data_IF_585637047815
#
_entry.id   IF_585637047815
#
_cell.length_a   1.000
_cell.length_b   1.000
_cell.length_c   1.000
_cell.angle_alpha   90.00
_cell.angle_beta   90.00
_cell.angle_gamma   90.00
#
_symmetry.space_group_name_H-M   'P 1'
#
loop_
_entity.id
_entity.type
_entity.pdbx_description
1 polymer ?
#
# COMPACT_ATOMS: atom_id res chain seq x y z
N UNK A 1 -9.52 36.07 28.13
CA UNK A 1 -9.38 34.64 27.35
C UNK A 1 -8.27 34.17 27.65
N UNK A 2 -7.86 32.44 27.95
CA UNK A 2 -6.99 31.62 27.94
C UNK A 2 -5.75 31.54 27.04
N UNK A 3 -4.56 32.33 26.94
CA UNK A 3 -3.28 32.30 25.73
C UNK A 3 -3.68 30.55 25.39
N UNK A 4 -3.81 30.54 24.02
CA UNK A 4 -4.00 29.12 23.00
C UNK A 4 -2.51 28.48 23.19
N UNK A 5 -2.79 26.91 23.73
CA UNK A 5 -1.82 26.09 23.92
C UNK A 5 -1.14 25.45 22.60
N UNK A 6 0.14 25.84 21.93
CA UNK A 6 0.97 25.51 21.35
C UNK A 6 0.21 23.69 20.41
N UNK A 7 -0.35 22.89 21.57
CA UNK A 7 -1.02 21.59 21.06
C UNK A 7 -2.28 21.48 20.19
N UNK A 8 -2.99 22.92 21.17
CA UNK A 8 -4.59 23.15 19.98
C UNK A 8 -4.08 24.24 18.93
N UNK A 9 -3.32 24.95 19.09
CA UNK A 9 -2.94 25.22 17.81
C UNK A 9 -2.85 24.88 16.69
N UNK A 10 -1.33 23.62 16.66
CA UNK A 10 -1.35 22.80 16.23
C UNK A 10 -2.28 21.48 15.14
N UNK A 11 -3.01 21.00 16.66
CA UNK A 11 -4.14 20.08 15.98
C UNK A 11 -5.19 20.54 15.31
N UNK A 12 -5.36 22.12 15.29
CA UNK A 12 -6.73 22.83 15.04
C UNK A 12 -6.36 22.84 13.44
N UNK A 13 -5.19 23.54 13.16
CA UNK A 13 -4.64 23.78 11.86
C UNK A 13 -4.51 22.81 10.86
N UNK A 14 -3.54 21.51 11.75
CA UNK A 14 -2.72 20.78 11.12
C UNK A 14 -4.53 19.86 10.62
N UNK A 15 -5.19 20.00 11.28
CA UNK A 15 -6.47 18.69 11.13
C UNK A 15 -7.77 19.82 9.74
N UNK A 16 -7.39 21.07 9.67
CA UNK A 16 -8.14 21.80 8.38
C UNK A 16 -8.77 20.68 7.07
N UNK A 17 -9.43 20.54 7.13
CA UNK A 17 -9.79 19.40 5.57
C UNK A 17 -9.68 18.38 5.52
N UNK A 18 -9.45 17.32 6.79
CA UNK A 18 -8.43 16.14 6.91
C UNK A 18 -10.14 15.67 7.64
N UNK A 19 -10.75 14.49 6.34
CA UNK A 19 -12.00 13.99 7.00
C UNK A 19 -11.75 12.17 7.61
N UNK A 20 -10.56 11.67 7.43
CA UNK A 20 -9.68 10.16 7.39
C UNK A 20 -10.15 10.25 8.56
N UNK A 21 -10.36 9.41 9.45
CA UNK A 21 -10.10 8.93 10.79
C UNK A 21 -8.68 8.58 11.94
N UNK A 22 -8.40 7.84 10.86
CA UNK A 22 -7.14 7.44 10.64
C UNK A 22 -5.92 8.67 10.92
N UNK A 23 -6.31 9.47 10.20
CA UNK A 23 -5.25 10.26 10.03
C UNK A 23 -5.15 11.40 10.95
N UNK A 24 -6.31 11.80 11.26
CA UNK A 24 -6.81 12.06 12.21
C UNK A 24 -6.12 11.82 13.81
N UNK A 25 -6.15 10.59 14.12
CA UNK A 25 -5.55 10.36 15.12
C UNK A 25 -4.39 10.41 15.29
N UNK A 26 -3.74 10.05 13.95
CA UNK A 26 -1.93 10.09 13.71
C UNK A 26 -1.69 11.27 14.02
N UNK A 27 -2.07 12.40 13.20
CA UNK A 27 -2.16 13.87 13.34
C UNK A 27 -2.16 14.43 14.49
N UNK A 28 -3.22 14.13 15.28
CA UNK A 28 -3.66 14.54 16.41
C UNK A 28 -1.94 14.23 17.96
N UNK A 29 -1.74 12.34 17.47
CA UNK A 29 -0.83 11.88 18.39
C UNK A 29 0.63 12.78 17.69
N UNK A 30 0.96 13.24 16.41
CA UNK A 30 2.09 13.89 16.01
C UNK A 30 2.34 15.35 16.62
N UNK A 31 1.17 16.06 16.40
CA UNK A 31 1.28 17.57 16.88
C UNK A 31 1.56 17.49 18.41
N UNK A 32 0.86 16.55 19.24
CA UNK A 32 1.03 16.34 20.95
C UNK A 32 2.43 16.09 21.01
N UNK A 33 2.79 15.45 20.48
CA UNK A 33 4.81 14.94 20.33
C UNK A 33 5.39 16.25 19.97
N UNK A 34 4.87 16.66 19.13
CA UNK A 34 5.88 17.63 18.83
C UNK A 34 5.70 18.91 19.87
N UNK A 35 3.94 19.39 20.13
CA UNK A 35 4.29 19.97 21.08
C UNK A 35 4.62 20.04 22.50
N UNK A 36 5.03 18.73 22.84
CA UNK A 36 6.01 18.45 24.20
C UNK A 36 7.42 18.34 23.85
N UNK A 37 7.78 18.19 22.52
CA UNK A 37 9.76 18.40 22.43
C UNK A 37 9.68 19.71 22.07
N UNK A 38 8.42 20.99 21.59
CA UNK A 38 8.64 22.59 21.94
C UNK A 38 9.14 22.89 24.10
N UNK A 39 8.07 22.23 24.60
CA UNK A 39 7.99 22.64 25.65
C UNK A 39 9.30 22.04 26.23
N UNK A 40 9.71 21.09 25.90
CA UNK A 40 11.02 20.40 26.71
C UNK A 40 12.89 21.34 26.13
N UNK A 41 12.31 21.65 25.05
CA UNK A 41 13.29 22.94 24.61
C UNK A 41 12.70 24.63 24.42
N UNK A 42 12.07 25.06 25.72
CA UNK A 42 12.06 26.65 26.16
C UNK A 42 10.31 26.79 24.93
N UNK A 43 10.41 26.67 24.08
CA UNK A 43 9.23 26.88 23.56
C UNK A 43 7.98 26.84 23.88
N UNK A 44 7.35 28.00 24.67
CA UNK A 44 5.92 27.65 25.54
C UNK A 44 4.58 28.26 24.94
N UNK A 45 5.03 28.71 24.14
CA UNK A 45 3.70 29.52 23.23
C UNK A 45 3.58 29.66 21.61
N UNK A 46 2.30 29.28 21.07
CA UNK A 46 2.25 29.87 19.41
C UNK A 46 3.07 31.06 19.20
N UNK A 47 3.38 31.97 19.91
CA UNK A 47 4.38 33.22 19.41
C UNK A 47 5.58 32.65 19.57
N UNK A 48 5.98 32.27 20.08
CA UNK A 48 7.40 32.01 19.91
C UNK A 48 7.60 31.13 19.09
N UNK A 49 6.85 29.97 18.64
CA UNK A 49 7.21 29.04 17.93
C UNK A 49 6.93 29.68 16.34
N UNK A 50 5.83 30.00 16.12
CA UNK A 50 6.10 30.87 14.63
C UNK A 50 7.06 31.68 14.21
N UNK A 51 7.56 32.38 15.17
CA UNK A 51 8.83 33.06 15.09
C UNK A 51 10.05 32.33 14.61
N UNK A 52 9.88 31.14 14.79
CA UNK A 52 11.20 30.36 14.70
C UNK A 52 10.84 28.62 14.51
N UNK A 53 9.58 28.53 13.52
CA UNK A 53 9.58 27.42 13.20
C UNK A 53 10.38 26.59 12.38
N UNK A 54 10.98 26.98 11.30
CA UNK A 54 11.72 26.33 10.26
C UNK A 54 13.11 25.90 11.56
N UNK A 55 13.71 26.62 11.85
CA UNK A 55 14.54 25.81 13.38
C UNK A 55 14.35 24.87 14.37
N UNK A 56 12.60 25.19 14.98
CA UNK A 56 12.29 24.21 15.98
C UNK A 56 11.78 23.03 15.07
N UNK A 57 11.48 22.86 14.08
CA UNK A 57 10.76 21.64 13.36
C UNK A 57 12.40 21.02 12.14
N UNK A 58 13.24 21.71 12.25
CA UNK A 58 14.71 21.25 11.95
C UNK A 58 15.30 21.11 13.08
N UNK A 59 15.63 21.28 14.46
CA UNK A 59 15.80 20.36 15.97
C UNK A 59 15.49 19.43 15.88
N UNK A 60 13.91 19.43 15.82
CA UNK A 60 12.76 18.06 16.02
C UNK A 60 13.62 17.14 15.44
N UNK A 61 13.71 17.12 14.25
CA UNK A 61 13.87 16.36 12.61
C UNK A 61 15.07 15.76 13.67
N UNK A 62 16.43 16.39 14.35
CA UNK A 62 17.54 16.11 13.96
C UNK A 62 17.48 15.17 15.28
N UNK A 63 16.65 15.51 16.67
CA UNK A 63 16.42 15.38 17.80
C UNK A 63 15.54 13.44 17.42
N UNK A 64 15.27 12.96 16.54
CA UNK A 64 14.23 11.79 15.50
C UNK A 64 15.16 11.16 15.23
N UNK A 65 16.59 11.43 14.28
CA UNK A 65 17.60 11.11 14.15
C UNK A 65 18.57 10.45 14.88
N UNK A 66 18.92 11.50 15.82
CA UNK A 66 19.50 11.17 17.12
C UNK A 66 18.66 9.80 17.80
N UNK A 67 17.77 9.80 17.53
CA UNK A 67 17.00 9.05 18.75
C UNK A 67 16.71 7.59 17.90
N UNK A 68 17.83 7.30 16.29
CA UNK A 68 17.66 6.13 15.63
C UNK A 68 16.40 5.98 15.49
N UNK A 69 15.22 6.98 14.73
CA UNK A 69 13.90 6.64 14.01
C UNK A 69 14.30 6.33 13.03
N UNK A 70 13.73 5.44 11.97
CA UNK A 70 13.70 5.36 10.38
C UNK A 70 13.55 6.35 9.48
N UNK A 71 13.48 6.70 8.42
CA UNK A 71 13.59 7.96 7.91
C UNK A 71 11.71 8.06 7.69
N UNK A 72 10.81 6.56 7.36
CA UNK A 72 9.69 7.23 7.32
C UNK A 72 8.99 7.09 7.99
N UNK A 73 9.43 6.81 9.39
CA UNK A 73 8.87 7.46 11.00
C UNK A 73 9.18 9.14 10.98
N UNK A 74 11.23 9.46 10.86
CA UNK A 74 10.69 10.54 11.50
C UNK A 74 9.78 11.73 10.03
N UNK A 75 9.46 11.44 8.61
CA UNK A 75 8.87 12.22 7.71
C UNK A 75 7.24 12.40 8.45
N UNK A 76 6.64 10.80 9.19
CA UNK A 76 5.31 10.81 9.48
C UNK A 76 5.47 11.73 10.55
N UNK A 77 6.12 12.19 11.66
CA UNK A 77 6.26 13.15 12.46
C UNK A 77 5.88 14.37 12.70
N UNK A 78 6.84 14.67 11.06
CA UNK A 78 7.23 15.73 10.58
C UNK A 78 5.32 16.60 10.36
N UNK A 79 5.00 15.67 9.74
CA UNK A 79 3.42 15.87 8.37
C UNK A 79 2.91 16.66 9.14
N UNK A 80 2.05 16.32 10.16
CA UNK A 80 1.37 17.05 10.67
C UNK A 80 1.62 18.53 11.60
N UNK A 81 2.87 18.61 12.58
CA UNK A 81 3.57 19.79 12.22
C UNK A 81 3.59 20.70 11.33
N UNK A 82 4.56 20.51 10.18
CA UNK A 82 5.06 21.55 8.94
C UNK A 82 3.64 21.61 8.69
N UNK A 83 2.54 20.89 8.39
CA UNK A 83 1.36 21.26 7.52
C UNK A 83 0.42 22.48 8.63
N UNK A 84 0.69 22.17 10.31
CA UNK A 84 0.13 23.02 11.34
C UNK A 84 0.99 24.35 11.00
N UNK A 85 2.08 24.55 10.83
CA UNK A 85 2.63 25.84 11.07
C UNK A 85 3.29 26.07 9.64
N UNK A 86 2.65 25.88 8.44
CA UNK A 86 2.89 26.20 7.46
C UNK A 86 4.20 26.41 6.40
N UNK A 87 5.07 25.48 6.89
CA UNK A 87 6.43 24.78 6.37
C UNK A 87 6.48 23.94 5.66
N UNK A 88 6.91 24.32 4.38
CA UNK A 88 7.26 22.55 3.40
C UNK A 88 8.15 22.32 4.20
N UNK A 89 7.75 20.94 3.92
CA UNK A 89 8.52 19.74 4.70
C UNK A 89 10.06 19.68 3.85
N UNK A 90 9.64 20.12 2.64
CA UNK A 90 11.35 19.71 1.64
C UNK A 90 12.32 20.78 2.12
N UNK A 91 12.11 21.94 3.22
CA UNK A 91 12.82 23.29 3.79
C UNK A 91 13.52 22.89 5.16
N UNK A 92 13.17 21.28 5.20
CA UNK A 92 13.62 20.44 6.53
C UNK A 92 14.70 19.25 5.95
N UNK A 93 15.57 19.73 6.47
CA UNK A 93 16.85 18.85 6.23
C UNK A 93 16.03 17.10 6.72
N UNK A 94 16.43 16.32 6.41
CA UNK A 94 15.68 14.90 6.84
C UNK A 94 16.40 13.61 5.85
N UNK A 95 16.52 12.67 6.03
CA UNK A 95 16.59 11.65 5.72
C UNK A 95 16.46 11.04 4.57
N UNK A 96 16.41 10.66 3.52
CA UNK A 96 15.90 10.19 2.26
C UNK A 96 14.89 8.71 2.70
N UNK A 97 13.83 8.81 2.38
CA UNK A 97 12.96 7.30 2.28
C UNK A 97 13.31 6.46 1.38
N UNK A 98 14.36 5.57 1.25
CA UNK A 98 14.81 4.45 -0.01
C UNK A 98 13.82 3.03 0.54
N UNK A 99 13.61 2.86 -0.69
CA UNK A 99 12.86 1.46 -0.52
C UNK A 99 13.48 0.17 -0.33
N UNK A 100 14.98 0.31 -0.02
CA UNK A 100 15.71 -0.95 0.85
C UNK A 100 15.39 -0.92 2.53
N UNK A 101 15.02 0.34 2.95
CA UNK A 101 14.72 1.08 3.96
C UNK A 101 13.14 0.16 4.68
N UNK A 102 12.43 -0.27 3.72
CA UNK A 102 10.76 -0.70 3.86
C UNK A 102 11.26 -2.49 4.27
N UNK A 103 11.37 -2.21 5.85
CA UNK A 103 11.48 -3.87 6.68
C UNK A 103 10.18 -3.75 7.02
N UNK A 104 8.91 -3.30 6.98
CA UNK A 104 7.37 -3.54 8.10
C UNK A 104 7.24 -4.77 7.02
N UNK A 105 7.01 -5.78 8.20
CA UNK A 105 6.28 -7.05 7.30
C UNK A 105 7.31 -7.82 6.53
N UNK A 106 8.53 -7.63 6.19
CA UNK A 106 9.29 -8.12 5.58
C UNK A 106 10.56 -9.20 6.70
N UNK A 107 10.40 -9.24 7.73
CA UNK A 107 11.36 -9.37 8.68
C UNK A 107 10.52 -10.65 9.83
N UNK A 108 10.77 -11.81 9.67
CA UNK A 108 9.84 -12.60 10.90
C UNK A 108 9.95 -12.18 12.21
N UNK A 109 11.15 -12.29 12.63
CA UNK A 109 11.25 -11.96 13.91
C UNK A 109 10.24 -10.59 14.80
N UNK A 110 9.95 -9.44 14.00
CA UNK A 110 8.85 -8.43 14.60
C UNK A 110 7.25 -9.22 14.51
N UNK A 111 7.11 -10.33 14.39
CA UNK A 111 5.73 -10.77 13.96
C UNK A 111 5.56 -12.11 14.89
N UNK A 112 5.91 -12.15 16.23
CA UNK A 112 5.73 -13.47 16.75
C UNK A 112 4.79 -14.44 16.70
N UNK A 113 3.44 -13.34 17.09
CA UNK A 113 2.10 -13.55 17.55
C UNK A 113 1.51 -13.89 16.16
N UNK A 114 1.67 -12.98 14.79
CA UNK A 114 1.12 -13.30 13.65
C UNK A 114 1.48 -14.77 12.83
N UNK A 115 3.19 -15.14 13.28
CA UNK A 115 3.36 -16.34 13.29
C UNK A 115 2.65 -17.79 13.63
N UNK A 116 2.45 -17.46 14.98
CA UNK A 116 1.44 -18.43 15.97
C UNK A 116 0.58 -18.40 15.62
N UNK A 117 -0.33 -17.62 15.10
CA UNK A 117 -1.64 -17.58 14.50
C UNK A 117 -1.79 -18.36 13.65
N UNK A 118 -1.01 -17.94 12.12
CA UNK A 118 -1.04 -19.14 11.18
C UNK A 118 -1.04 -20.61 11.07
N UNK A 119 -0.90 -20.95 12.44
CA UNK A 119 -0.79 -22.46 12.47
C UNK A 119 -2.08 -22.90 13.19
N UNK A 120 -2.84 -21.68 13.28
CA UNK A 120 -4.59 -22.44 13.91
C UNK A 120 -5.71 -22.47 13.19
N UNK A 121 -6.57 -23.23 13.51
CA UNK A 121 -7.23 -24.00 12.60
C UNK A 121 -8.07 -22.71 12.19
N UNK A 122 -8.96 -21.81 13.14
CA UNK A 122 -9.68 -21.03 12.96
C UNK A 122 -9.03 -19.97 11.49
N UNK A 123 -8.17 -19.87 11.19
CA UNK A 123 -7.36 -18.91 10.66
C UNK A 123 -7.37 -19.54 9.05
N UNK A 124 -7.06 -21.12 8.78
CA UNK A 124 -6.92 -21.47 7.50
C UNK A 124 -7.29 -20.86 6.69
N UNK A 125 -8.74 -20.75 6.63
CA UNK A 125 -9.97 -19.98 5.50
C UNK A 125 -8.94 -19.22 4.89
N UNK A 126 -8.69 -18.07 5.73
CA UNK A 126 -8.42 -17.00 5.63
C UNK A 126 -7.15 -17.13 5.12
N UNK A 127 -6.20 -17.50 5.39
CA UNK A 127 -4.88 -17.96 4.78
C UNK A 127 -4.87 -18.85 3.54
N UNK A 128 -6.04 -19.69 3.18
CA UNK A 128 -6.13 -20.44 1.77
C UNK A 128 -6.76 -19.38 0.84
N UNK A 129 -7.43 -18.39 1.03
CA UNK A 129 -8.03 -17.47 0.16
C UNK A 129 -7.24 -16.14 0.30
N UNK A 130 -6.51 -15.68 1.16
CA UNK A 130 -5.55 -14.71 1.16
C UNK A 130 -4.53 -15.00 0.39
N UNK A 131 -3.68 -16.36 -0.02
CA UNK A 131 -2.73 -16.71 -0.38
C UNK A 131 -2.56 -16.35 -2.14
N UNK A 132 -4.62 -16.33 -2.25
CA UNK A 132 -4.50 -16.96 -4.18
C UNK A 132 -5.61 -15.48 -4.19
N UNK A 133 -5.79 -14.39 -3.57
CA UNK A 133 -6.37 -13.63 -3.70
C UNK A 133 -6.03 -11.86 -3.44
N UNK A 134 -4.73 -12.06 -2.49
CA UNK A 134 -3.85 -11.03 -1.93
C UNK A 134 -4.54 -9.87 -1.54
N UNK A 135 -5.65 -9.51 -0.95
CA UNK A 135 -6.31 -7.95 -0.75
C UNK A 135 -5.80 -7.55 0.25
N UNK A 136 -6.20 -6.68 0.18
CA UNK A 136 -6.28 -5.74 2.09
C UNK A 136 -6.83 -6.14 3.33
N UNK A 137 -6.70 -6.23 3.98
CA UNK A 137 -7.11 -6.26 5.35
C UNK A 137 -8.50 -5.91 5.46
N UNK A 138 -8.75 -4.80 5.34
CA UNK A 138 -9.86 -3.97 5.68
C UNK A 138 -10.91 -4.69 4.52
N UNK A 139 -10.59 -5.18 3.38
CA UNK A 139 -11.38 -5.13 1.90
C UNK A 139 -11.67 -6.79 2.26
N UNK A 140 -11.03 -7.85 2.84
CA UNK A 140 -11.23 -8.69 3.49
C UNK A 140 -11.85 -8.95 4.36
N UNK A 141 -12.34 -8.31 5.24
CA UNK A 141 -12.97 -7.57 6.56
C UNK A 141 -14.43 -7.23 6.09
N UNK A 142 -14.64 -7.01 4.75
CA UNK A 142 -16.02 -6.71 4.20
C UNK A 142 -16.45 -7.13 3.17
N UNK A 143 -15.62 -8.26 2.37
CA UNK A 143 -15.75 -9.45 1.61
C UNK A 143 -16.86 -9.85 1.75
N UNK A 144 -17.92 -10.14 0.64
CA UNK A 144 -19.16 -10.90 0.74
C UNK A 144 -19.27 -12.10 -0.19
N UNK A 145 -20.11 -12.92 -0.28
CA UNK A 145 -20.71 -14.07 -0.85
C UNK A 145 -20.54 -13.43 -2.16
N UNK A 146 -21.83 -12.59 -2.46
CA UNK A 146 -21.98 -11.57 -3.91
C UNK A 146 -20.63 -11.35 -4.52
N UNK A 147 -19.67 -10.99 -4.12
CA UNK A 147 -18.52 -10.46 -4.21
C UNK A 147 -17.32 -11.45 -5.44
N UNK A 148 -17.30 -12.59 -5.26
CA UNK A 148 -17.26 -13.29 -6.62
C UNK A 148 -17.68 -13.14 -8.02
N UNK A 149 -16.97 -12.72 -8.71
CA UNK A 149 -18.09 -11.87 -10.23
C UNK A 149 -16.96 -12.77 -11.50
N UNK A 150 -17.28 -12.32 -12.24
CA UNK A 150 -16.56 -12.33 -13.92
C UNK A 150 -16.34 -10.86 -13.96
N UNK A 151 -15.05 -10.60 -14.55
CA UNK A 151 -14.73 -9.45 -14.70
C UNK A 151 -15.39 -9.40 -16.44
N UNK A 152 -15.01 -8.21 -16.85
CA UNK A 152 -15.74 -7.45 -18.27
C UNK A 152 -14.80 -8.36 -19.63
N UNK A 153 -13.68 -9.76 -18.94
CA UNK A 153 -13.16 -10.27 -19.73
C UNK A 153 -12.92 -11.75 -19.66
N UNK A 154 -14.16 -11.62 -18.51
CA UNK A 154 -14.60 -13.21 -18.79
C UNK A 154 -14.26 -14.06 -17.35
N UNK A 155 -13.47 -13.40 -16.75
CA UNK A 155 -12.60 -14.02 -15.68
C UNK A 155 -13.02 -13.95 -14.35
N UNK A 156 -12.84 -14.81 -13.54
CA UNK A 156 -12.91 -15.26 -12.18
C UNK A 156 -12.32 -14.18 -11.55
N UNK A 157 -13.10 -13.34 -10.72
CA UNK A 157 -12.53 -12.02 -9.80
C UNK A 157 -13.35 -12.32 -8.33
N UNK A 158 -12.52 -11.56 -7.42
CA UNK A 158 -12.87 -11.02 -6.31
C UNK A 158 -13.42 -9.17 -6.67
N UNK A 159 -14.52 -8.76 -6.43
CA UNK A 159 -15.04 -7.71 -6.86
C UNK A 159 -14.86 -7.23 -5.10
N UNK A 160 -14.56 -5.77 -5.23
CA UNK A 160 -13.94 -5.08 -3.81
C UNK A 160 -14.94 -3.66 -4.04
N UNK A 161 -16.04 -3.37 -3.56
CA UNK A 161 -16.43 -2.70 -3.12
C UNK A 161 -15.79 -1.16 -1.82
N UNK A 162 -15.89 -0.15 -2.97
CA UNK A 162 -15.33 1.10 -1.80
C UNK A 162 -13.80 0.49 -1.71
N UNK A 163 -12.98 0.16 -1.88
CA UNK A 163 -11.50 -0.04 -1.89
C UNK A 163 -10.56 1.10 -1.75
N UNK A 164 -9.12 0.86 -1.29
CA UNK A 164 -8.52 2.07 -1.06
C UNK A 164 -8.85 3.29 -2.04
N UNK A 165 -9.02 4.26 -1.14
CA UNK A 165 -9.33 5.33 -2.16
C UNK A 165 -10.64 6.16 -3.01
N UNK A 166 -11.69 4.95 -2.12
CA UNK A 166 -13.10 4.65 -2.33
C UNK A 166 -13.00 4.22 -4.03
N UNK A 167 -12.48 3.58 -4.06
CA UNK A 167 -12.57 2.98 -5.52
C UNK A 167 -12.92 1.41 -5.79
N UNK A 168 -14.11 1.06 -6.56
CA UNK A 168 -14.09 -0.24 -6.62
C UNK A 168 -12.89 -0.80 -7.64
N UNK A 169 -12.78 -2.16 -7.27
CA UNK A 169 -11.58 -2.97 -8.15
C UNK A 169 -12.26 -4.45 -8.29
N UNK A 170 -11.34 -5.11 -8.89
CA UNK A 170 -11.50 -6.37 -9.33
C UNK A 170 -10.12 -7.39 -9.37
N UNK A 171 -10.39 -8.34 -8.65
CA UNK A 171 -8.71 -9.09 -8.67
C UNK A 171 -8.98 -10.36 -8.86
N UNK A 172 -8.44 -10.48 -9.99
CA UNK A 172 -8.59 -11.56 -11.20
C UNK A 172 -7.57 -13.09 -9.83
N UNK A 173 -8.32 -14.62 -10.14
CA UNK A 173 -7.98 -15.19 -9.27
C UNK A 173 -7.00 -16.15 -10.77
N UNK A 174 -6.09 -16.69 -10.59
CA UNK A 174 -4.97 -17.26 -11.38
C UNK A 174 -5.83 -18.55 -12.05
N UNK A 175 -5.94 -19.12 -12.90
CA UNK A 175 -6.29 -20.63 -13.22
C UNK A 175 -6.24 -21.41 -11.91
N UNK A 176 -4.74 -21.96 -11.68
CA UNK A 176 -4.20 -22.68 -10.38
C UNK A 176 -5.22 -22.74 -9.47
N UNK A 177 -5.95 -21.59 -9.12
CA UNK A 177 -6.46 -21.50 -7.98
C UNK A 177 -8.03 -20.96 -8.23
N UNK A 178 -8.67 -21.46 -9.07
CA UNK A 178 -10.00 -21.19 -9.19
C UNK A 178 -10.73 -22.01 -8.21
N UNK A 179 -10.78 -23.37 -8.42
CA UNK A 179 -11.26 -24.43 -7.52
C UNK A 179 -11.15 -24.15 -6.13
N UNK A 180 -10.71 -23.83 -5.44
CA UNK A 180 -9.84 -23.66 -4.13
C UNK A 180 -11.15 -22.36 -3.99
N UNK A 181 -11.00 -20.83 -4.89
CA UNK A 181 -12.06 -19.87 -3.97
C UNK A 181 -13.70 -20.45 -4.48
N UNK A 182 -13.41 -20.98 -5.54
CA UNK A 182 -15.17 -21.35 -5.62
C UNK A 182 -15.60 -22.40 -4.52
N UNK A 183 -14.73 -22.97 -4.06
CA UNK A 183 -15.64 -23.99 -2.60
C UNK A 183 -15.97 -23.09 -1.67
N UNK A 184 -14.50 -22.23 -1.05
CA UNK A 184 -14.59 -21.27 -0.03
C UNK A 184 -16.13 -20.39 -0.24
N UNK A 185 -16.59 -20.04 -1.39
CA UNK A 185 -17.23 -18.80 -1.86
C UNK A 185 -18.84 -19.58 -1.84
N UNK A 186 -18.89 -20.75 -2.54
CA UNK A 186 -20.14 -21.62 -2.25
C UNK A 186 -20.65 -22.05 -1.27
N UNK A 187 -20.07 -21.87 -0.09
CA UNK A 187 -20.55 -22.35 1.30
C UNK A 187 -21.10 -20.58 1.47
N UNK A 188 -20.70 -19.73 1.01
CA UNK A 188 -21.29 -18.21 1.75
C UNK A 188 -22.57 -17.77 0.96
N UNK A 189 -23.73 -17.12 1.57
CA UNK A 189 -24.47 -16.66 1.20
C UNK A 189 -24.11 -15.35 0.74
N UNK A 190 -24.96 -14.64 -0.38
CA UNK A 190 -24.53 -13.09 -1.17
C UNK A 190 -24.24 -12.04 -0.24
N UNK A 191 -25.33 -11.99 1.05
CA UNK A 191 -25.04 -11.03 1.65
C UNK A 191 -24.50 -11.30 3.12
N UNK A 192 -23.60 -12.31 3.23
CA UNK A 192 -23.22 -12.93 4.20
C UNK A 192 -21.25 -12.74 4.04
N UNK A 193 -21.18 -12.29 4.89
CA UNK A 193 -19.67 -11.84 5.32
C UNK A 193 -18.65 -12.99 4.51
N UNK A 194 -17.88 -13.20 4.58
CA UNK A 194 -16.65 -14.64 3.79
C UNK A 194 -15.99 -14.82 5.37
N UNK A 195 -15.57 -13.71 5.83
CA UNK A 195 -14.89 -13.96 6.45
C UNK A 195 -15.73 -13.55 8.18
N UNK A 196 -15.75 -14.07 9.46
CA UNK A 196 -16.21 -13.40 10.63
C UNK A 196 -15.57 -12.34 11.46
N UNK A 197 -15.98 -11.74 12.28
CA UNK A 197 -15.27 -10.49 12.86
C UNK A 197 -13.67 -10.91 13.79
N UNK A 198 -14.16 -12.75 14.07
CA UNK A 198 -13.39 -13.65 15.22
C UNK A 198 -11.93 -13.97 14.08
N UNK A 199 -12.43 -14.09 12.90
CA UNK A 199 -11.29 -14.58 12.02
C UNK A 199 -10.21 -13.22 11.13
N UNK A 200 -10.72 -12.53 11.56
CA UNK A 200 -10.48 -11.15 11.19
C UNK A 200 -9.30 -10.40 11.63
N UNK A 201 -9.68 -11.16 13.49
CA UNK A 201 -8.92 -10.36 14.89
C UNK A 201 -7.81 -11.54 14.72
N UNK A 202 -6.29 -10.62 13.68
CA UNK A 202 -5.33 -11.64 14.05
C UNK A 202 -4.53 -10.47 13.83
N UNK A 203 -2.97 -10.60 14.09
CA UNK A 203 -1.74 -10.13 13.65
C UNK A 203 -1.00 -10.80 12.74
N UNK A 204 -1.39 -11.58 11.74
CA UNK A 204 -0.88 -12.48 10.63
C UNK A 204 -0.48 -11.38 9.71
N UNK A 205 0.24 -11.69 8.44
CA UNK A 205 0.87 -10.41 8.00
C UNK A 205 0.37 -11.03 6.48
N UNK A 206 -0.78 -10.27 6.24
CA UNK A 206 -1.45 -10.68 5.30
C UNK A 206 -0.64 -10.06 4.36
N UNK A 207 -0.10 -8.65 4.15
CA UNK A 207 0.75 -7.88 2.94
C UNK A 207 2.03 -8.50 2.45
N UNK A 208 2.54 -9.43 3.38
CA UNK A 208 3.59 -10.26 3.31
C UNK A 208 2.70 -11.47 2.29
N UNK A 209 1.33 -12.00 2.21
CA UNK A 209 0.84 -13.03 1.36
C UNK A 209 0.52 -12.48 0.17
N UNK A 210 -0.20 -11.24 0.31
CA UNK A 210 -0.23 -10.07 -1.05
C UNK A 210 0.61 -9.96 -1.82
N UNK A 211 2.41 -9.86 -1.08
CA UNK A 211 3.74 -9.91 -2.00
C UNK A 211 3.84 -11.40 -2.47
N UNK A 212 3.73 -12.23 -2.13
CA UNK A 212 3.63 -13.48 -2.33
C UNK A 212 2.42 -14.10 -3.98
N UNK A 213 1.79 -13.40 -3.60
CA UNK A 213 0.50 -13.99 -4.18
C UNK A 213 0.78 -12.94 -5.62
N UNK A 214 1.39 -11.50 -5.48
CA UNK A 214 2.00 -11.32 -6.51
C UNK A 214 2.80 -11.81 -7.46
N UNK A 215 4.00 -12.19 -6.95
CA UNK A 215 4.92 -12.55 -7.24
C UNK A 215 4.33 -14.36 -8.38
N UNK A 216 3.43 -14.69 -7.30
CA UNK A 216 3.22 -16.23 -8.08
C UNK A 216 2.27 -15.74 -9.12
N UNK A 217 1.41 -14.75 -9.32
CA UNK A 217 0.85 -13.94 -10.74
C UNK A 217 1.79 -13.39 -11.93
N UNK A 218 3.11 -13.02 -11.34
CA UNK A 218 3.94 -12.24 -12.20
C UNK A 218 4.65 -13.30 -12.94
N UNK A 219 5.02 -14.53 -12.32
CA UNK A 219 5.77 -15.99 -12.73
C UNK A 219 4.32 -16.12 -13.78
N UNK A 220 2.93 -16.65 -13.67
CA UNK A 220 2.41 -16.93 -14.55
C UNK A 220 2.04 -16.02 -16.14
N UNK A 221 2.15 -14.77 -15.64
CA UNK A 221 1.88 -14.52 -16.46
C UNK A 221 3.77 -13.98 -17.61
N UNK A 222 4.28 -14.27 -17.15
CA UNK A 222 5.65 -14.07 -17.52
C UNK A 222 6.22 -15.31 -18.11
N UNK A 223 5.85 -16.10 -17.47
CA UNK A 223 6.21 -18.07 -18.42
C UNK A 223 5.02 -18.04 -19.18
N UNK A 224 3.80 -17.25 -19.23
CA UNK A 224 3.05 -17.83 -20.45
C UNK A 224 3.35 -16.76 -21.50
N UNK A 225 3.60 -15.83 -21.34
CA UNK A 225 4.50 -14.72 -22.41
C UNK A 225 5.62 -14.92 -23.31
N UNK A 226 6.36 -15.82 -22.49
CA UNK A 226 7.46 -16.83 -23.33
C UNK A 226 7.09 -17.59 -23.82
N UNK A 227 6.61 -18.52 -23.61
CA UNK A 227 5.55 -19.59 -24.31
C UNK A 227 4.61 -19.50 -25.41
N UNK A 228 3.81 -18.28 -24.93
CA UNK A 228 2.99 -18.08 -25.74
C UNK A 228 3.21 -16.70 -26.19
N UNK A 229 3.90 -16.28 -27.92
CA UNK A 229 4.44 -15.25 -27.72
C UNK A 229 3.09 -14.26 -28.50
N UNK A 230 1.88 -15.05 -28.82
CA UNK A 230 0.70 -14.08 -29.32
C UNK A 230 0.19 -13.63 -28.17
N UNK A 231 0.17 -14.38 -27.22
CA UNK A 231 -0.45 -13.63 -25.67
C UNK A 231 -0.35 -12.35 -25.22
N UNK A 232 0.89 -11.76 -25.64
CA UNK A 232 1.11 -10.21 -25.65
C UNK A 232 -0.11 -9.43 -25.90
N UNK A 233 -0.63 -9.77 -27.18
CA UNK A 233 -2.33 -9.17 -27.54
C UNK A 233 -3.28 -9.34 -27.16
N UNK A 234 -3.51 -10.72 -26.33
CA UNK A 234 -4.49 -11.01 -25.18
C UNK A 234 -4.48 -10.01 -24.23
N UNK A 235 -2.93 -9.76 -23.30
CA UNK A 235 -2.84 -9.30 -22.58
C UNK A 235 -3.04 -7.57 -22.58
N UNK A 236 -2.77 -7.08 -23.49
CA UNK A 236 -2.79 -5.74 -24.18
C UNK A 236 -4.35 -5.22 -24.26
N UNK A 237 -5.28 -6.08 -25.06
CA UNK A 237 -6.44 -5.96 -25.04
C UNK A 237 -7.04 -5.79 -24.17
N UNK A 238 -7.42 -6.89 -23.19
CA UNK A 238 -7.85 -7.20 -21.75
C UNK A 238 -7.42 -6.02 -20.85
N UNK A 239 -5.78 -5.53 -20.87
CA UNK A 239 -5.59 -4.63 -19.63
C UNK A 239 -6.33 -2.79 -20.58
N UNK A 240 -6.06 -2.92 -21.74
CA UNK A 240 -7.03 -1.60 -22.28
C UNK A 240 -8.13 -1.82 -21.87
N UNK A 241 -9.01 -2.56 -22.04
CA UNK A 241 -10.67 -2.98 -21.42
C UNK A 241 -11.08 -2.47 -20.42
N UNK A 242 -9.97 -3.21 -19.44
CA UNK A 242 -9.84 -2.52 -17.99
C UNK A 242 -9.95 -1.73 -17.60
N UNK A 243 -8.75 -0.71 -18.16
CA UNK A 243 -8.79 0.84 -18.06
C UNK A 243 -10.10 1.46 -18.42
N UNK A 244 -10.50 1.59 -19.77
CA UNK A 244 -11.87 1.81 -20.02
C UNK A 244 -13.16 1.82 -19.39
N UNK A 245 -13.01 0.15 -18.40
CA UNK A 245 -14.25 0.05 -17.85
C UNK A 245 -14.13 0.27 -16.11
N UNK A 246 -13.09 0.88 -15.97
CA UNK A 246 -12.63 0.81 -14.38
C UNK A 246 -11.65 1.92 -13.95
N UNK A 247 -11.13 2.95 -14.73
CA UNK A 247 -10.19 3.52 -14.59
C UNK A 247 -10.27 5.31 -15.38
N UNK A 248 -9.94 6.02 -14.68
CA UNK A 248 -10.69 7.80 -14.79
C UNK A 248 -10.20 7.96 -16.31
N UNK A 249 -11.12 8.76 -17.03
CA UNK A 249 -10.80 9.69 -18.42
C UNK A 249 -10.36 10.37 -18.85
N UNK A 250 -9.16 10.76 -17.99
CA UNK A 250 -8.17 11.74 -18.17
C UNK A 250 -7.33 11.07 -19.55
N UNK A 251 -7.42 11.56 -20.43
CA UNK A 251 -6.57 11.22 -21.66
C UNK A 251 -4.93 11.31 -21.57
N UNK A 252 -4.29 12.23 -20.75
CA UNK A 252 -2.77 11.84 -20.19
C UNK A 252 -2.03 11.06 -19.43
N UNK A 253 -3.36 10.49 -19.00
CA UNK A 253 -2.75 9.06 -17.60
C UNK A 253 -2.87 7.81 -18.90
N UNK A 254 -3.87 8.06 -19.29
CA UNK A 254 -4.01 7.06 -20.55
C UNK A 254 -3.07 6.44 -21.62
N UNK A 255 -2.74 7.74 -22.11
CA UNK A 255 -2.11 7.71 -23.02
C UNK A 255 -0.58 6.80 -22.43
N UNK A 256 -0.17 7.27 -21.45
CA UNK A 256 0.74 6.60 -20.50
C UNK A 256 0.49 5.71 -20.35
N UNK A 257 -0.53 4.84 -19.89
CA UNK A 257 -0.50 3.79 -19.66
C UNK A 257 -0.98 2.70 -21.32
N UNK A 258 -1.33 3.44 -22.02
CA UNK A 258 -1.14 2.84 -23.37
C UNK A 258 0.45 2.35 -23.81
N UNK A 259 1.34 3.49 -23.70
CA UNK A 259 2.89 3.51 -23.91
C UNK A 259 3.63 2.12 -22.94
N UNK A 260 2.97 2.19 -21.35
CA UNK A 260 3.67 1.16 -20.51
C UNK A 260 3.28 -0.75 -21.19
N UNK A 261 1.86 -0.66 -21.83
CA UNK A 261 1.61 -1.90 -22.52
C UNK A 261 1.85 -2.58 -23.48
N UNK A 262 2.14 -1.36 -24.67
CA UNK A 262 3.00 -1.54 -25.63
C UNK A 262 4.49 -1.72 -25.87
N UNK A 263 5.11 -0.96 -24.43
CA UNK A 263 6.78 -0.82 -24.69
C UNK A 263 6.98 -2.21 -24.70
N UNK A 264 7.47 -3.03 -25.49
CA UNK A 264 8.06 -4.01 -25.38
C UNK A 264 9.43 -4.39 -24.54
N UNK A 265 10.06 -3.20 -24.53
CA UNK A 265 11.22 -3.08 -23.24
C UNK A 265 10.72 -3.43 -22.36
N UNK A 266 11.89 -4.23 -21.86
CA UNK A 266 11.53 -4.88 -20.22
C UNK A 266 11.50 -3.82 -19.25
N UNK A 267 11.23 -3.80 -18.02
CA UNK A 267 11.74 -3.26 -17.03
C UNK A 267 12.36 -3.49 -16.05
N UNK A 268 13.62 -2.41 -16.33
CA UNK A 268 14.64 -2.55 -15.17
C UNK A 268 14.81 -1.97 -14.01
N UNK A 269 15.08 -2.24 -13.06
CA UNK A 269 14.96 -1.56 -11.98
C UNK A 269 16.13 -0.34 -12.00
N UNK A 270 16.08 0.14 -11.09
CA UNK A 270 17.57 1.89 -10.57
C UNK A 270 16.94 2.52 -9.29
N UNK A 271 18.69 2.64 -9.41
CA UNK A 271 18.73 2.71 -7.46
C UNK A 271 18.77 1.80 -6.54
N UNK A 272 18.42 3.06 -5.95
CA UNK A 272 18.14 1.94 -4.45
C UNK A 272 17.52 0.67 -4.20
N UNK A 273 16.30 0.39 -5.39
CA UNK A 273 15.78 -0.74 -5.98
C UNK A 273 16.52 -1.57 -6.36
N UNK A 274 17.39 -1.57 -7.42
CA UNK A 274 18.45 -2.43 -7.89
C UNK A 274 18.99 -2.75 -7.21
N UNK A 275 19.99 -1.94 -6.03
CA UNK A 275 20.75 -2.20 -5.17
C UNK A 275 20.40 -3.54 -4.12
N UNK A 276 19.21 -2.89 -3.84
CA UNK A 276 18.52 -4.21 -3.25
C UNK A 276 18.19 -5.35 -3.33
N UNK A 277 17.34 -5.44 -5.21
CA UNK A 277 17.42 -7.00 -5.61
C UNK A 277 18.72 -7.54 -6.08
N UNK A 278 19.53 -6.85 -6.04
CA UNK A 278 21.31 -7.58 -6.31
C UNK A 278 21.38 -7.98 -4.88
N UNK A 279 21.26 -7.47 -3.68
CA UNK A 279 21.57 -7.74 -2.54
C UNK A 279 20.89 -9.49 -2.02
N UNK A 280 19.52 -9.82 -2.32
CA UNK A 280 18.72 -10.64 -1.91
C UNK A 280 19.00 -11.69 -3.04
N UNK A 281 19.60 -11.37 -4.25
CA UNK A 281 19.77 -12.69 -5.22
C UNK A 281 18.34 -12.09 -6.10
N UNK A 282 17.65 -11.30 -6.57
CA UNK A 282 16.52 -11.09 -7.05
C UNK A 282 16.94 -10.41 -8.82
N UNK A 283 15.98 -10.97 -9.39
CA UNK A 283 16.22 -10.27 -10.57
C UNK A 283 15.84 -8.94 -10.88
N UNK A 284 16.70 -7.92 -11.59
CA UNK A 284 16.85 -6.35 -11.87
C UNK A 284 15.67 -6.22 -13.05
N UNK A 285 15.58 -7.15 -13.18
CA UNK A 285 14.79 -6.87 -14.68
C UNK A 285 14.26 -7.63 -14.99
N UNK A 286 12.77 -7.34 -15.28
CA UNK A 286 11.46 -7.36 -15.27
C UNK A 286 10.75 -7.66 -16.60
N UNK A 287 9.68 -8.35 -16.75
CA UNK A 287 8.91 -8.49 -18.30
C UNK A 287 7.86 -7.12 -17.92
N UNK A 288 7.92 -6.31 -18.50
CA UNK A 288 6.87 -4.92 -18.24
C UNK A 288 5.83 -5.57 -18.24
N UNK A 289 4.94 -5.91 -19.37
CA UNK A 289 3.52 -6.47 -19.61
C UNK A 289 3.03 -7.16 -18.45
N UNK A 290 3.71 -8.60 -18.52
CA UNK A 290 3.51 -9.39 -16.71
C UNK A 290 3.31 -8.86 -15.73
N UNK A 291 4.55 -7.34 -15.78
CA UNK A 291 4.44 -6.72 -14.74
C UNK A 291 2.86 -5.76 -14.58
N UNK A 292 2.64 -5.26 -15.60
CA UNK A 292 1.24 -4.79 -15.92
C UNK A 292 -0.01 -5.83 -15.22
N UNK A 293 0.12 -6.70 -16.28
CA UNK A 293 -0.94 -7.48 -15.69
C UNK A 293 -0.72 -7.89 -14.35
N UNK A 294 0.27 -8.01 -13.47
CA UNK A 294 0.09 -7.94 -12.13
C UNK A 294 -0.48 -6.63 -10.93
N UNK A 295 -0.21 -6.00 -11.70
CA UNK A 295 -0.48 -4.44 -11.47
C UNK A 295 -1.85 -3.70 -11.76
N UNK A 296 -2.28 -4.61 -12.33
CA UNK A 296 -3.66 -4.10 -12.76
C UNK A 296 -4.91 -5.33 -12.23
N UNK A 297 -4.79 -6.32 -12.35
CA UNK A 297 -5.35 -7.07 -12.10
C UNK A 297 -5.20 -7.92 -10.91
N UNK A 298 -4.14 -7.85 -10.65
CA UNK A 298 -3.94 -8.45 -8.74
C UNK A 298 -3.76 -7.56 -7.81
N UNK A 299 -3.40 -6.13 -7.99
CA UNK A 299 -3.14 -5.39 -7.12
C UNK A 299 -3.69 -4.37 -7.38
N UNK A 300 -4.57 -3.50 -8.62
CA UNK A 300 -5.19 -2.68 -8.89
C UNK A 300 -4.26 -1.00 -8.52
N UNK A 301 -3.22 -1.16 -8.81
CA UNK A 301 -2.31 -0.08 -8.59
C UNK A 301 -2.23 0.47 -9.99
N UNK A 302 -2.57 0.34 -11.17
CA UNK A 302 -2.18 0.85 -12.29
C UNK A 302 -0.50 1.77 -12.73
N UNK A 303 -0.01 0.74 -11.60
CA UNK A 303 1.51 1.60 -11.50
C UNK A 303 2.59 -0.10 -11.81
N UNK A 304 3.82 0.42 -12.36
CA UNK A 304 5.00 -0.26 -12.20
C UNK A 304 5.98 0.09 -11.63
N UNK A 305 6.15 1.25 -11.00
CA UNK A 305 7.01 1.09 -9.88
C UNK A 305 6.25 0.95 -8.54
N UNK A 306 5.36 1.34 -7.95
CA UNK A 306 4.84 0.70 -6.87
C UNK A 306 4.82 -0.72 -6.86
N UNK A 307 4.46 -1.68 -8.00
CA UNK A 307 4.52 -3.18 -8.20
C UNK A 307 6.01 -3.90 -7.89
N UNK A 308 6.68 -2.85 -8.26
CA UNK A 308 8.58 -3.64 -8.37
C UNK A 308 8.91 -3.17 -6.97
N UNK A 309 8.69 -2.11 -6.52
CA UNK A 309 9.39 -1.77 -5.42
C UNK A 309 8.62 -2.34 -3.91
N UNK A 310 7.23 -2.76 -4.04
CA UNK A 310 6.91 -3.50 -2.80
C UNK A 310 6.09 -4.64 -3.10
N UNK A 311 6.28 -4.67 -4.20
CA UNK A 311 5.71 -6.65 -4.38
C UNK A 311 6.33 -7.44 -5.06
N UNK A 312 7.45 -7.36 -5.77
CA UNK A 312 8.61 -8.11 -6.35
C UNK A 312 9.65 -8.15 -5.85
N UNK A 313 10.45 -6.98 -5.69
CA UNK A 313 11.54 -6.54 -4.94
C UNK A 313 11.68 -6.73 -3.14
#
# INVERSE_FOLDING_TARGET
MGKESIRHMLCSRALTGITDNHTVTVYKRDCKNFAVYCRLNAVKTPEQLEKRKTEILQKYEDSLENAGYKPATIHRYLAAPCKALNVNMQDIEKPHRTADMIARGRDTGFNIQGQREITQERFKRLMSLQKVVGLRRAELAKLRGRDFRTDESGYLCVYIHNGKGGKDQLQRILPSDLEKVKKIFSEVKPDQRVFTKNEMNNKINLHGLRAEHARKAYSYYADRLEREPSYKYVCRKELALRYKTMHTADRVTNQRFLRDITNDAPYVLRGKNREKAVSQGKPVTYNRLAMMMVSVFHLSHWRLDVTSVNYLV
#
